data_IF_863622451302
#
_entry.id   IF_863622451302
#
_cell.length_a   1.000
_cell.length_b   1.000
_cell.length_c   1.000
_cell.angle_alpha   90.00
_cell.angle_beta   90.00
_cell.angle_gamma   90.00
#
_symmetry.space_group_name_H-M   'P 1'
#
loop_
_entity.id
_entity.type
_entity.pdbx_description
1 polymer ?
#
# COMPACT_ATOMS: atom_id res chain seq x y z
N UNK A 1 -2.37 4.75 -4.60
CA UNK A 1 -1.53 4.99 -5.87
C UNK A 1 -2.65 5.45 -6.96
N UNK A 2 -3.25 5.96 -7.45
CA UNK A 2 -4.36 6.54 -7.77
C UNK A 2 -3.90 7.48 -9.33
N UNK A 3 -3.14 7.91 -9.18
CA UNK A 3 -2.13 8.15 -10.63
C UNK A 3 -1.77 7.86 -11.83
N UNK A 4 -1.43 6.58 -11.54
CA UNK A 4 -0.85 6.11 -12.72
C UNK A 4 -2.00 5.34 -13.81
N UNK A 5 -3.32 4.55 -13.26
CA UNK A 5 -3.98 4.42 -14.13
C UNK A 5 -4.78 5.27 -14.96
N UNK A 6 -5.05 6.13 -14.64
CA UNK A 6 -5.49 7.33 -15.31
C UNK A 6 -4.61 7.65 -16.58
N UNK A 7 -3.55 7.99 -15.74
CA UNK A 7 -1.90 8.12 -17.10
C UNK A 7 -2.63 7.07 -18.10
N UNK A 8 -2.47 6.00 -18.14
CA UNK A 8 -2.23 5.41 -18.93
C UNK A 8 -3.23 5.98 -20.25
N UNK A 9 -4.05 5.92 -20.24
CA UNK A 9 -5.10 6.61 -21.37
C UNK A 9 -4.52 8.06 -21.62
N UNK A 10 -4.05 8.67 -20.49
CA UNK A 10 -3.67 10.44 -21.34
C UNK A 10 -2.16 9.58 -21.74
N UNK A 11 -1.49 9.08 -21.19
CA UNK A 11 -0.19 8.60 -21.75
C UNK A 11 -0.37 8.53 -23.01
N UNK A 12 -1.34 7.26 -23.50
CA UNK A 12 -1.34 7.12 -24.75
C UNK A 12 -1.72 7.74 -25.86
N UNK A 13 -2.63 9.07 -25.22
CA UNK A 13 -3.15 10.20 -26.18
C UNK A 13 -2.22 11.13 -26.28
N UNK A 14 -1.24 11.48 -25.27
CA UNK A 14 0.11 12.20 -25.38
C UNK A 14 1.00 11.86 -25.99
N UNK A 15 1.33 10.21 -25.87
CA UNK A 15 2.17 9.87 -27.02
C UNK A 15 1.67 9.52 -28.51
N UNK A 16 0.11 9.11 -28.40
CA UNK A 16 -0.15 9.20 -29.77
C UNK A 16 -0.13 10.84 -30.54
N UNK A 17 -0.32 11.87 -29.97
CA UNK A 17 -0.01 12.99 -29.94
C UNK A 17 1.35 13.65 -30.85
N UNK A 18 2.49 12.79 -29.85
CA UNK A 18 4.22 13.32 -30.45
C UNK A 18 4.43 12.52 -31.81
N UNK A 19 3.58 11.19 -31.76
CA UNK A 19 3.33 10.27 -33.07
C UNK A 19 3.12 10.49 -33.72
N UNK A 20 1.88 11.42 -34.05
CA UNK A 20 1.28 12.14 -35.50
C UNK A 20 1.85 13.00 -35.82
N UNK A 21 2.41 13.80 -34.37
CA UNK A 21 3.70 15.33 -35.48
C UNK A 21 4.93 14.39 -36.11
N UNK A 22 5.38 13.17 -35.44
CA UNK A 22 6.39 12.53 -36.21
C UNK A 22 6.12 11.76 -37.26
N UNK A 23 5.12 11.62 -37.75
CA UNK A 23 4.64 10.53 -38.95
C UNK A 23 3.22 11.07 -39.17
N UNK A 24 3.03 12.24 -40.05
CA UNK A 24 2.06 12.80 -40.84
C UNK A 24 0.73 12.24 -41.48
N UNK A 25 1.65 11.00 -42.11
CA UNK A 25 0.84 10.09 -42.74
C UNK A 25 -0.28 8.91 -41.97
N UNK A 26 0.39 9.05 -40.51
CA UNK A 26 -0.90 8.12 -39.82
C UNK A 26 -1.96 9.29 -39.10
N UNK A 27 -2.87 8.92 -39.04
CA UNK A 27 -4.08 9.73 -38.18
C UNK A 27 -3.91 9.31 -36.86
N UNK A 28 -4.72 10.71 -36.34
CA UNK A 28 -4.66 10.28 -34.69
C UNK A 28 -5.53 8.97 -34.38
N UNK A 29 -6.35 8.63 -34.89
CA UNK A 29 -6.88 6.94 -34.08
C UNK A 29 -5.62 5.59 -34.74
N UNK A 30 -5.03 5.84 -35.71
CA UNK A 30 -4.47 4.89 -35.81
C UNK A 30 -2.97 5.22 -35.25
N UNK A 31 -2.63 6.06 -34.59
CA UNK A 31 -1.88 6.33 -33.62
C UNK A 31 -1.76 5.93 -32.22
N UNK A 32 -3.18 6.08 -31.90
CA UNK A 32 -3.85 5.21 -30.75
C UNK A 32 -3.47 4.31 -30.65
N UNK A 33 -3.84 2.96 -31.74
CA UNK A 33 -3.71 1.83 -31.73
C UNK A 33 -2.65 1.56 -31.49
N UNK A 34 -1.37 1.85 -32.67
CA UNK A 34 0.13 1.81 -32.28
C UNK A 34 0.20 1.86 -30.98
N UNK A 35 -0.03 2.80 -30.32
CA UNK A 35 0.13 3.43 -28.78
C UNK A 35 0.03 2.52 -27.71
N UNK A 36 -1.21 2.02 -28.13
CA UNK A 36 -1.91 1.19 -27.55
C UNK A 36 -1.58 -0.64 -27.48
N UNK A 37 -1.17 -0.92 -28.64
CA UNK A 37 -0.35 -2.11 -28.87
C UNK A 37 0.82 -2.42 -27.92
N UNK A 38 1.89 -1.17 -27.95
CA UNK A 38 2.71 -0.89 -27.28
C UNK A 38 3.03 -0.97 -25.84
N UNK A 39 2.01 -0.43 -25.68
CA UNK A 39 1.64 -0.90 -23.93
C UNK A 39 0.66 -2.03 -24.02
N UNK A 40 0.49 -2.97 -24.51
CA UNK A 40 0.22 -4.50 -24.39
C UNK A 40 -1.50 -4.42 -24.65
N UNK A 41 -2.07 -3.62 -25.25
CA UNK A 41 -3.49 -4.09 -25.27
C UNK A 41 -3.67 -4.21 -26.68
N UNK A 42 -4.93 -5.03 -27.09
CA UNK A 42 -5.60 -5.50 -28.37
C UNK A 42 -5.59 -4.23 -29.03
N UNK A 43 -6.13 -3.04 -29.20
CA UNK A 43 -6.68 -1.84 -29.57
C UNK A 43 -6.86 -0.48 -27.95
N UNK A 44 -6.57 0.83 -28.82
CA UNK A 44 -7.27 1.50 -28.50
C UNK A 44 -8.48 1.55 -27.60
N UNK A 45 -9.65 1.21 -28.51
CA UNK A 45 -10.64 0.52 -27.41
C UNK A 45 -10.83 -0.42 -26.24
N UNK A 46 -9.74 -1.49 -26.09
CA UNK A 46 -9.56 -2.89 -25.48
C UNK A 46 -9.01 -1.91 -24.04
N UNK A 47 -8.02 -0.83 -24.46
CA UNK A 47 -7.75 -0.20 -23.56
C UNK A 47 -8.46 0.96 -22.87
N UNK A 48 -9.40 1.68 -23.46
CA UNK A 48 -10.84 2.24 -22.91
C UNK A 48 -11.58 1.66 -22.15
N UNK A 49 -11.86 0.35 -22.45
CA UNK A 49 -12.97 -0.65 -21.69
C UNK A 49 -11.69 -1.29 -20.47
N UNK A 50 -10.73 -1.69 -20.42
CA UNK A 50 -9.83 -1.90 -19.61
C UNK A 50 -9.80 -1.30 -18.60
N UNK A 51 -9.81 0.24 -18.84
CA UNK A 51 -10.02 1.55 -18.02
C UNK A 51 -11.78 1.71 -17.36
N UNK A 52 -12.55 1.09 -18.29
CA UNK A 52 -13.72 1.47 -17.53
C UNK A 52 -14.33 0.52 -16.81
N UNK A 53 -13.91 -1.13 -16.60
CA UNK A 53 -13.67 -2.22 -16.25
C UNK A 53 -13.04 -1.53 -14.61
N UNK A 54 -12.03 -0.84 -15.10
CA UNK A 54 -11.11 -0.33 -13.33
C UNK A 54 -11.56 0.81 -13.27
N UNK A 55 -12.97 1.06 -13.58
CA UNK A 55 -13.46 3.00 -13.21
C UNK A 55 -13.63 2.85 -11.48
N UNK A 56 -12.85 3.33 -10.34
CA UNK A 56 -13.46 3.20 -9.26
C UNK A 56 -14.86 3.35 -9.13
N UNK A 57 -15.37 2.48 -8.73
CA UNK A 57 -16.76 2.58 -8.05
C UNK A 57 -16.26 3.72 -7.18
N UNK A 58 -16.96 5.03 -6.99
CA UNK A 58 -16.56 6.13 -6.21
C UNK A 58 -17.23 6.01 -5.19
N UNK A 59 -17.58 4.76 -4.52
CA UNK A 59 -17.89 4.59 -3.47
C UNK A 59 -17.02 5.37 -2.55
N UNK A 60 -17.69 6.62 -1.71
CA UNK A 60 -16.58 7.57 -0.93
C UNK A 60 -15.90 6.50 -0.06
N UNK A 61 -14.27 6.52 -0.69
CA UNK A 61 -13.13 5.63 -0.05
C UNK A 61 -12.48 6.75 1.18
N UNK A 62 -13.25 6.48 2.05
CA UNK A 62 -12.43 6.71 3.44
C UNK A 62 -11.41 5.55 3.93
N UNK A 63 -10.52 5.88 3.98
CA UNK A 63 -9.51 4.71 4.19
C UNK A 63 -9.66 4.20 4.99
N UNK A 64 -9.45 2.92 5.17
CA UNK A 64 -10.70 2.30 6.50
C UNK A 64 -9.28 2.61 7.64
N UNK A 65 -8.51 3.02 7.48
CA UNK A 65 -7.63 3.44 8.66
C UNK A 65 -7.92 4.72 9.45
N UNK A 66 -8.48 5.78 8.48
CA UNK A 66 -9.62 6.94 8.99
C UNK A 66 -10.78 6.13 9.48
N UNK A 67 -11.21 5.45 8.87
CA UNK A 67 -12.79 4.96 9.31
C UNK A 67 -13.32 4.14 10.62
N UNK A 68 -11.55 3.88 10.74
CA UNK A 68 -11.22 3.24 12.40
C UNK A 68 -10.64 3.77 13.19
N UNK A 69 -10.33 5.11 13.03
CA UNK A 69 -9.61 6.18 13.40
C UNK A 69 -9.83 6.09 14.89
N UNK A 70 -11.00 5.83 15.27
CA UNK A 70 -11.16 5.99 16.98
C UNK A 70 -10.93 5.02 17.47
N UNK A 71 -11.06 3.55 16.67
CA UNK A 71 -10.87 2.28 17.37
C UNK A 71 -9.44 2.15 17.52
N UNK A 72 -8.65 1.94 16.45
CA UNK A 72 -7.21 2.26 16.37
C UNK A 72 -6.65 2.70 17.26
N UNK A 73 -6.73 4.49 17.89
CA UNK A 73 -5.91 4.96 18.68
C UNK A 73 -6.12 4.76 19.88
N UNK A 74 -7.60 3.93 20.24
CA UNK A 74 -7.47 3.51 21.66
C UNK A 74 -6.61 1.96 21.50
N UNK A 75 -6.23 1.34 20.85
CA UNK A 75 -6.02 0.13 20.53
C UNK A 75 -4.57 0.67 20.96
N UNK A 76 -3.77 1.98 20.25
CA UNK A 76 -2.45 2.21 20.25
C UNK A 76 -2.00 2.60 21.46
N UNK A 77 -2.95 3.38 22.75
CA UNK A 77 -2.78 3.89 23.62
C UNK A 77 -2.78 2.75 24.38
N UNK A 78 -3.23 1.68 24.27
CA UNK A 78 -3.83 -0.01 25.48
C UNK A 78 -2.02 -0.17 25.14
N UNK A 79 -1.48 0.06 23.74
CA UNK A 79 0.00 -0.81 23.67
C UNK A 79 0.92 0.06 23.86
N UNK A 80 0.86 1.20 23.94
CA UNK A 80 1.84 2.12 24.47
C UNK A 80 1.72 2.05 26.35
N UNK A 81 3.27 1.63 26.75
CA UNK A 81 3.10 1.40 27.90
C UNK A 81 3.93 3.67 28.45
N UNK A 82 4.27 3.96 27.65
CA UNK A 82 5.03 5.52 28.15
C UNK A 82 3.73 6.32 27.90
N UNK A 83 4.35 7.49 28.75
CA UNK A 83 3.88 8.76 28.63
C UNK A 83 4.32 9.78 28.05
N UNK A 84 3.72 11.04 27.59
CA UNK A 84 2.37 11.24 27.10
C UNK A 84 1.57 10.15 25.99
N UNK A 85 0.40 9.64 26.57
CA UNK A 85 0.24 8.87 26.03
C UNK A 85 -0.54 9.45 24.63
N UNK A 86 -1.07 10.16 24.52
CA UNK A 86 -1.89 11.07 23.84
C UNK A 86 -0.73 11.55 22.67
N UNK A 87 0.10 12.50 23.40
CA UNK A 87 1.26 12.46 21.56
C UNK A 87 1.61 11.54 21.16
N UNK A 88 1.84 10.39 22.05
CA UNK A 88 2.68 8.86 21.26
C UNK A 88 1.48 8.32 20.72
N UNK A 89 0.18 8.62 20.81
CA UNK A 89 -0.40 7.99 19.83
C UNK A 89 -0.37 8.69 18.76
N UNK A 90 -0.99 10.34 19.09
CA UNK A 90 -0.82 11.03 17.39
C UNK A 90 0.86 10.60 16.48
N UNK A 91 1.67 10.60 17.43
CA UNK A 91 2.78 9.91 16.41
C UNK A 91 2.80 9.03 16.09
N UNK A 92 2.25 7.81 16.25
CA UNK A 92 2.18 6.66 15.51
C UNK A 92 0.94 6.93 14.55
N UNK A 93 0.16 7.26 14.91
CA UNK A 93 -0.75 7.31 13.80
C UNK A 93 -0.51 7.92 12.85
N UNK A 94 0.02 9.23 13.53
CA UNK A 94 0.81 10.09 11.88
C UNK A 94 1.66 9.67 10.77
N UNK A 95 2.30 8.35 11.36
CA UNK A 95 3.85 7.45 10.95
C UNK A 95 2.73 6.41 9.49
N UNK A 96 0.90 6.63 9.74
CA UNK A 96 0.79 5.53 9.00
C UNK A 96 0.37 5.92 7.67
N UNK A 97 0.68 7.76 8.02
CA UNK A 97 0.05 8.64 6.88
C UNK A 97 1.64 8.80 6.36
N UNK A 98 2.28 8.96 6.93
CA UNK A 98 3.79 9.67 6.65
C UNK A 98 4.98 8.62 5.69
N UNK A 99 5.24 9.29 4.68
CA UNK A 99 6.47 8.52 3.79
C UNK A 99 8.09 8.75 4.72
N UNK A 100 8.84 7.72 4.93
CA UNK A 100 9.82 7.79 5.74
C UNK A 100 10.74 8.10 4.02
N UNK A 101 11.75 9.04 4.46
CA UNK A 101 12.58 9.86 3.60
C UNK A 101 13.86 9.97 4.28
N UNK A 102 14.64 10.79 3.03
CA UNK A 102 16.41 11.06 3.61
C UNK A 102 16.34 12.15 4.92
N UNK A 103 15.26 13.21 4.76
CA UNK A 103 14.71 13.99 5.57
C UNK A 103 14.33 14.01 6.93
N UNK A 104 13.64 13.10 7.14
CA UNK A 104 12.77 12.26 8.51
C UNK A 104 14.27 12.04 9.60
N UNK A 105 13.88 12.11 10.56
CA UNK A 105 14.67 12.04 12.34
C UNK A 105 14.48 10.31 12.15
N UNK A 106 15.32 9.34 11.66
CA UNK A 106 15.48 7.63 11.52
C UNK A 106 15.48 7.42 13.27
N UNK A 107 16.51 7.77 13.78
CA UNK A 107 16.71 7.56 15.14
C UNK A 107 15.54 7.80 15.91
N UNK A 108 15.22 9.02 16.17
CA UNK A 108 13.83 9.56 16.64
C UNK A 108 12.93 8.16 16.01
N UNK A 109 12.49 7.92 15.00
CA UNK A 109 11.33 7.02 14.77
C UNK A 109 11.86 5.41 14.94
N UNK A 110 13.36 5.15 14.74
CA UNK A 110 13.56 4.01 15.44
C UNK A 110 13.08 4.05 17.19
N UNK A 111 14.19 4.40 17.78
CA UNK A 111 13.52 4.75 19.07
C UNK A 111 12.33 4.68 19.64
N UNK A 112 11.69 5.52 18.70
CA UNK A 112 9.81 5.32 18.88
C UNK A 112 8.74 3.85 18.51
N UNK A 113 9.41 3.79 17.55
CA UNK A 113 8.72 2.21 16.92
C UNK A 113 9.85 0.83 17.82
N UNK A 114 10.75 0.65 17.89
CA UNK A 114 11.59 -0.20 18.68
C UNK A 114 11.00 -0.29 20.40
N UNK A 115 10.79 1.03 20.76
CA UNK A 115 10.82 0.51 22.37
C UNK A 115 9.28 1.12 23.26
N UNK A 116 8.49 1.93 22.27
CA UNK A 116 7.62 2.74 22.77
C UNK A 116 5.85 2.11 22.71
N UNK A 117 5.78 1.54 21.33
CA UNK A 117 4.92 0.32 21.53
C UNK A 117 5.03 -1.24 21.39
N UNK A 118 4.18 -1.71 22.16
CA UNK A 118 3.98 -3.07 22.10
C UNK A 118 3.42 -3.63 20.76
N UNK A 119 3.82 -3.98 19.85
CA UNK A 119 3.65 -4.54 18.23
C UNK A 119 3.23 -5.75 18.24
N UNK A 120 3.42 -6.92 19.44
CA UNK A 120 2.56 -7.95 19.48
C UNK A 120 1.38 -8.02 19.81
N UNK A 121 1.13 -7.65 21.31
CA UNK A 121 -0.03 -6.65 21.97
C UNK A 121 -0.82 -5.96 20.45
N UNK A 122 -0.54 -5.46 19.86
CA UNK A 122 -1.40 -4.58 18.73
C UNK A 122 -1.61 -6.01 17.75
N UNK A 123 -0.72 -6.72 17.51
CA UNK A 123 -1.31 -7.93 16.90
C UNK A 123 -2.32 -8.88 17.36
N UNK A 124 -1.97 -8.93 18.44
CA UNK A 124 -3.32 -10.02 19.12
C UNK A 124 -4.97 -8.98 19.49
N UNK A 125 -4.61 -7.65 19.44
CA UNK A 125 -5.67 -7.13 19.15
C UNK A 125 -6.15 -7.56 17.70
N UNK A 126 -5.50 -7.32 16.58
CA UNK A 126 -5.66 -7.90 15.41
C UNK A 126 -6.28 -9.21 15.19
N UNK A 127 -5.78 -10.23 15.67
CA UNK A 127 -6.39 -11.61 15.72
C UNK A 127 -7.82 -11.78 16.72
N UNK A 128 -8.07 -11.13 17.37
CA UNK A 128 -9.16 -10.82 18.44
C UNK A 128 -10.39 -10.72 16.90
N UNK A 129 -10.24 -9.10 16.36
CA UNK A 129 -11.24 -8.96 15.82
C UNK A 129 -11.21 -10.22 14.53
N UNK A 130 -10.36 -10.89 14.19
CA UNK A 130 -10.06 -11.67 12.70
C UNK A 130 -10.84 -13.16 13.21
N UNK A 131 -10.64 -13.31 14.34
CA UNK A 131 -11.21 -15.10 14.71
C UNK A 131 -12.41 -14.66 15.48
N UNK A 132 -12.71 -13.76 15.98
CA UNK A 132 -14.03 -13.02 17.12
C UNK A 132 -15.64 -14.35 16.29
N UNK A 133 -16.64 -14.22 16.69
CA UNK A 133 -17.61 -14.21 16.12
C UNK A 133 -17.71 -13.40 15.47
N UNK A 134 -17.44 -12.18 16.20
CA UNK A 134 -18.46 -10.97 14.99
C UNK A 134 -17.45 -10.48 13.59
N UNK A 135 -17.80 -11.27 12.92
CA UNK A 135 -17.44 -11.09 11.00
C UNK A 135 -17.28 -9.66 10.77
N UNK A 136 -18.04 -8.94 11.77
CA UNK A 136 -18.17 -7.35 11.35
C UNK A 136 -17.05 -6.45 11.06
N UNK A 137 -16.11 -7.12 12.24
CA UNK A 137 -14.62 -6.16 12.59
C UNK A 137 -13.63 -7.20 11.57
N UNK A 138 -13.84 -7.80 10.87
CA UNK A 138 -13.00 -8.61 10.24
C UNK A 138 -11.74 -8.03 9.52
N UNK A 139 -12.33 -6.60 8.74
CA UNK A 139 -11.19 -5.96 8.45
C UNK A 139 -10.37 -4.95 9.24
N UNK A 140 -10.92 -4.68 9.97
CA UNK A 140 -10.42 -4.40 11.30
C UNK A 140 -9.35 -5.18 11.49
N UNK A 141 -9.08 -6.07 12.06
CA UNK A 141 -8.45 -7.04 12.11
C UNK A 141 -7.35 -7.46 11.41
N UNK A 142 -7.63 -7.75 9.84
CA UNK A 142 -6.27 -7.21 9.39
C UNK A 142 -5.63 -6.30 9.20
N UNK A 143 -6.58 -5.03 9.13
CA UNK A 143 -5.35 -3.79 9.40
C UNK A 143 -4.71 -3.40 11.11
N UNK A 144 -5.11 -3.84 11.79
CA UNK A 144 -4.18 -3.80 13.08
C UNK A 144 -3.25 -4.86 13.09
N UNK A 145 -3.26 -6.27 12.68
CA UNK A 145 -2.31 -6.70 12.57
C UNK A 145 -1.06 -6.29 11.13
N UNK A 146 -2.03 -5.97 10.36
CA UNK A 146 -0.73 -5.21 9.43
C UNK A 146 -0.01 -4.19 10.37
N UNK A 147 -0.53 -3.17 10.79
CA UNK A 147 0.17 -1.94 11.72
C UNK A 147 0.91 -2.51 12.39
N UNK A 148 0.83 -3.36 13.42
CA UNK A 148 2.17 -4.24 14.36
C UNK A 148 3.20 -4.67 13.21
N UNK A 149 3.01 -5.14 11.79
CA UNK A 149 4.10 -5.49 11.34
C UNK A 149 4.34 -4.43 10.15
N UNK A 150 4.20 -3.43 9.97
CA UNK A 150 4.29 -2.03 9.52
C UNK A 150 5.49 -0.93 10.43
N UNK A 151 5.11 -1.02 11.62
CA UNK A 151 5.74 -0.38 12.74
C UNK A 151 7.45 -1.72 13.02
N UNK A 152 6.88 -2.92 12.67
CA UNK A 152 8.55 -3.48 12.65
C UNK A 152 9.31 -3.37 11.13
N UNK A 153 8.63 -3.15 10.19
CA UNK A 153 9.28 -2.86 9.28
C UNK A 153 9.91 -1.41 8.89
N UNK A 154 9.04 -0.90 9.38
CA UNK A 154 10.13 0.49 9.83
C UNK A 154 10.98 0.72 10.57
N UNK A 155 10.89 0.14 12.26
CA UNK A 155 11.62 0.04 12.55
C UNK A 155 13.26 -0.80 11.91
N UNK A 156 13.09 -1.84 11.40
CA UNK A 156 13.75 -2.38 10.92
C UNK A 156 14.62 -1.16 9.80
N UNK A 157 13.77 -0.27 8.88
CA UNK A 157 14.32 0.57 8.09
C UNK A 157 15.20 1.43 7.97
N UNK A 158 14.79 2.25 9.11
CA UNK A 158 15.32 2.89 10.24
C UNK A 158 16.84 2.68 10.72
N UNK A 159 16.61 1.06 11.29
CA UNK A 159 17.83 0.61 11.64
C UNK A 159 18.86 0.32 11.33
N UNK A 160 18.42 0.03 9.59
CA UNK A 160 19.49 0.13 8.54
C UNK A 160 20.18 1.50 7.79
N UNK A 161 19.21 2.71 8.61
CA UNK A 161 19.91 3.86 8.03
C UNK A 161 19.15 4.34 6.36
N UNK A 162 18.04 3.39 5.61
CA UNK A 162 18.03 2.99 4.75
C UNK A 162 17.29 4.65 4.08
N UNK A 163 16.43 5.01 4.59
CA UNK A 163 16.01 6.46 5.14
C UNK A 163 14.75 6.38 4.08
N UNK A 164 14.31 5.69 3.27
CA UNK A 164 12.99 4.92 2.15
C UNK A 164 12.41 4.19 2.72
N UNK A 165 10.73 4.29 3.04
CA UNK A 165 9.58 3.73 3.34
C UNK A 165 8.25 3.93 2.90
N UNK A 166 7.79 2.91 2.05
CA UNK A 166 6.72 3.42 1.89
C UNK A 166 5.39 3.46 2.93
N UNK A 167 4.61 4.16 2.37
CA UNK A 167 3.19 5.05 3.57
C UNK A 167 2.48 3.30 3.63
N UNK A 168 2.07 3.47 5.14
CA UNK A 168 1.22 2.06 5.50
C UNK A 168 0.15 1.86 3.99
N UNK A 169 -0.89 2.48 3.87
CA UNK A 169 -1.61 2.58 2.50
C UNK A 169 -0.48 1.57 1.36
N UNK A 170 0.15 2.08 0.88
CA UNK A 170 0.67 1.04 -0.07
C UNK A 170 1.52 -0.29 0.66
N UNK A 171 2.00 -0.18 1.37
CA UNK A 171 2.37 -1.71 2.55
C UNK A 171 1.54 -2.18 2.22
N UNK A 172 0.26 -1.73 2.88
CA UNK A 172 -0.82 -2.68 3.32
C UNK A 172 -1.21 -3.69 1.75
N UNK A 173 -1.36 -2.93 0.61
CA UNK A 173 -1.29 -3.55 -0.14
C UNK A 173 -0.25 -5.08 -0.58
N UNK A 174 0.54 -4.63 -0.10
CA UNK A 174 1.97 -5.61 -0.61
C UNK A 174 1.45 -6.80 0.62
N UNK A 175 1.76 -6.23 2.03
CA UNK A 175 1.12 -7.25 2.89
C UNK A 175 0.22 -8.34 2.89
N UNK A 176 -1.08 -7.93 2.48
CA UNK A 176 -2.00 -8.63 2.06
C UNK A 176 -1.61 -9.75 0.94
N UNK A 177 -0.87 -9.71 -0.21
CA UNK A 177 -0.21 -10.75 -1.34
C UNK A 177 0.85 -11.18 -0.92
N UNK A 178 1.52 -10.99 0.34
CA UNK A 178 2.85 -11.44 0.76
C UNK A 178 2.36 -12.70 1.84
N UNK A 179 1.66 -12.31 2.66
CA UNK A 179 1.14 -12.89 4.05
C UNK A 179 0.02 -14.21 3.43
N UNK A 180 -0.92 -13.72 2.68
CA UNK A 180 -1.88 -14.57 1.75
C UNK A 180 -1.76 -14.79 0.32
N UNK A 181 -0.69 -15.08 -0.48
CA UNK A 181 0.04 -15.07 -2.14
C UNK A 181 -1.44 -15.76 -2.89
N UNK A 182 -1.75 -17.52 -2.14
CA UNK A 182 -2.56 -18.55 -2.66
C UNK A 182 -4.12 -18.01 -2.09
N UNK A 183 -4.21 -16.67 -1.83
CA UNK A 183 -5.94 -17.02 -1.46
C UNK A 183 -6.50 -16.82 -2.63
N UNK A 184 -6.88 -17.52 -3.22
CA UNK A 184 -8.38 -17.98 -3.89
C UNK A 184 -8.86 -18.86 -2.57
N UNK A 185 -8.75 -18.04 -1.15
CA UNK A 185 -9.49 -18.81 0.14
C UNK A 185 -10.74 -17.92 0.43
N UNK A 186 -11.74 -18.39 0.32
CA UNK A 186 -12.91 -18.27 1.13
C UNK A 186 -13.28 -17.11 2.22
N UNK A 187 -12.15 -16.21 2.07
CA UNK A 187 -12.68 -14.87 2.98
C UNK A 187 -12.99 -13.75 1.83
N UNK A 188 -14.21 -13.15 1.83
CA UNK A 188 -14.97 -12.37 0.66
C UNK A 188 -14.13 -10.86 1.12
N UNK A 189 -14.14 -10.57 2.56
CA UNK A 189 -12.75 -9.70 2.93
C UNK A 189 -12.04 -9.36 3.06
N UNK A 190 -10.80 -10.99 2.87
CA UNK A 190 -9.63 -10.88 2.22
C UNK A 190 -9.34 -10.35 0.71
N UNK A 191 -10.70 -10.51 -0.09
CA UNK A 191 -10.63 -10.20 -1.52
C UNK A 191 -11.09 -9.22 -1.84
N UNK A 192 -12.12 -8.52 -1.06
CA UNK A 192 -12.17 -7.07 -1.22
C UNK A 192 -11.23 -6.38 -0.50
N UNK A 193 -10.91 -6.37 0.32
CA UNK A 193 -9.50 -5.52 0.61
C UNK A 193 -8.11 -5.57 -0.22
N UNK A 194 -7.56 -6.70 -0.58
CA UNK A 194 -6.94 -6.93 -1.98
C UNK A 194 -7.46 -5.45 -3.50
N UNK A 195 -8.48 -5.61 -3.54
CA UNK A 195 -9.35 -4.76 -4.46
C UNK A 195 -9.03 -3.29 -3.86
N UNK A 196 -9.26 -2.53 -2.80
CA UNK A 196 -9.47 -1.35 -2.45
C UNK A 196 -7.77 -1.22 -2.40
N UNK A 197 -6.69 -2.01 -1.57
CA UNK A 197 -5.14 -2.11 -1.67
C UNK A 197 -4.58 -2.13 -3.10
N UNK A 198 -4.24 -1.17 -4.17
CA UNK A 198 -3.66 -1.44 -5.26
C UNK A 198 -1.97 -1.98 -5.19
N UNK A 199 -1.75 -3.09 -5.59
CA UNK A 199 -0.12 -3.39 -5.73
C UNK A 199 0.29 -3.05 -6.58
N UNK A 200 1.38 -2.53 -7.38
CA UNK A 200 1.91 -1.95 -9.13
C UNK A 200 2.64 -2.73 -9.30
N UNK A 201 3.06 -4.24 -8.97
CA UNK A 201 3.92 -5.18 -9.61
C UNK A 201 5.37 -4.74 -9.15
N UNK A 202 5.37 -3.47 -8.78
CA UNK A 202 6.88 -3.35 -8.99
C UNK A 202 7.70 -3.09 -7.76
N UNK A 203 7.13 -3.35 -7.17
CA UNK A 203 8.06 -3.42 -5.23
C UNK A 203 7.94 -4.76 -4.52
N UNK A 204 8.60 -5.57 -3.34
CA UNK A 204 8.99 -6.79 -3.49
C UNK A 204 8.88 -7.02 -2.28
N UNK A 205 8.08 -7.40 -1.49
CA UNK A 205 7.39 -8.07 -0.22
C UNK A 205 7.63 -9.64 -1.17
N UNK A 206 8.52 -9.89 -0.83
CA UNK A 206 8.63 -11.31 -0.83
C UNK A 206 7.20 -12.35 0.06
N UNK A 207 7.03 -13.45 -0.77
CA UNK A 207 5.92 -14.18 -0.10
C UNK A 207 6.08 -14.77 1.39
N UNK A 208 5.67 -14.57 2.06
CA UNK A 208 5.93 -14.77 3.67
C UNK A 208 6.29 -13.93 4.04
N UNK A 209 6.97 -12.59 3.76
CA UNK A 209 7.81 -11.39 3.83
C UNK A 209 6.87 -10.46 5.11
N UNK A 210 7.51 -9.82 5.83
CA UNK A 210 6.33 -8.55 6.67
C UNK A 210 7.24 -7.17 6.72
N UNK A 211 8.41 -7.28 6.51
CA UNK A 211 9.33 -5.80 6.41
C UNK A 211 9.63 -5.93 4.75
N UNK A 212 9.54 -4.35 4.49
CA UNK A 212 9.23 -4.03 3.48
C UNK A 212 10.72 -2.92 3.52
N UNK A 213 11.34 -3.17 2.07
CA UNK A 213 12.68 -2.66 1.83
C UNK A 213 12.58 -1.93 0.40
N UNK A 214 13.84 -1.37 0.01
CA UNK A 214 13.55 -0.35 -1.71
C UNK A 214 14.41 -1.67 -2.42
N UNK A 215 14.05 -1.50 -3.48
CA UNK A 215 14.94 -2.68 -4.34
C UNK A 215 15.94 -2.49 -4.42
N UNK A 216 16.67 -1.18 -4.11
CA UNK A 216 18.29 -1.11 -4.57
C UNK A 216 18.98 -1.60 -3.11
N UNK A 217 18.49 -1.36 -2.08
CA UNK A 217 18.81 -2.15 -0.85
C UNK A 217 18.91 -3.32 -0.57
N UNK A 218 17.26 -3.99 -1.14
CA UNK A 218 17.65 -5.50 -1.17
C UNK A 218 18.32 -6.21 -2.15
N UNK A 219 19.14 -5.63 -3.50
CA UNK A 219 19.90 -5.90 -4.69
C UNK A 219 21.30 -5.43 -3.83
N UNK A 220 21.29 -4.62 -3.00
CA UNK A 220 23.02 -4.41 -2.59
C UNK A 220 23.12 -5.27 -1.46
N UNK A 221 22.02 -5.79 -0.48
CA UNK A 221 21.83 -7.26 0.71
C UNK A 221 22.03 -8.41 0.19
N UNK A 222 21.96 -8.64 -1.59
CA UNK A 222 22.42 -9.60 -2.06
C UNK A 222 20.62 -10.80 -2.23
N UNK A 223 19.61 -9.89 -1.81
CA UNK A 223 18.26 -10.46 -1.73
C UNK A 223 17.64 -10.26 -2.41
N UNK A 224 17.95 -10.12 -3.59
CA UNK A 224 17.25 -9.66 -4.98
C UNK A 224 18.28 -10.18 -6.38
#
# INVERSE_FOLDING_TARGET
MSDEKRNLVAHAKKAAKKLCKSSPEKSHSQCLNIIAKSLGFRDYHNLLQHNKNQAPIVEDYTCLVDKYSKVINKVLADCISKEPKDELVNDFFGLLSTTINTDTDLERIEQLTRWTIDKEKLKQYGYSFHEGENKKYEDLGYILVAISHYYRSIMDNCSHQIGEHISFNNYFGYWLRAIHPNARTNSPTLEKLKQLYPYNGDQTLSIGATSWAPRWWLQDQGRL
#
